data_IF_606702706252
#
_entry.id   IF_606702706252
#
_cell.length_a   1.000
_cell.length_b   1.000
_cell.length_c   1.000
_cell.angle_alpha   90.00
_cell.angle_beta   90.00
_cell.angle_gamma   90.00
#
_symmetry.space_group_name_H-M   'P 1'
#
loop_
_entity.id
_entity.type
_entity.pdbx_description
1 polymer ?
#
# COMPACT_ATOMS: atom_id res chain seq x y z
N UNK A 1 14.41 -2.98 19.49
CA UNK A 1 13.01 -2.96 19.36
C UNK A 1 12.69 -2.29 18.16
N UNK A 2 12.96 -1.30 17.26
CA UNK A 2 13.18 -0.38 16.35
C UNK A 2 13.24 -1.13 14.66
N UNK A 3 14.42 -2.15 15.15
CA UNK A 3 14.79 -2.98 13.98
C UNK A 3 13.00 -3.89 13.63
N UNK A 4 12.93 -4.82 14.30
CA UNK A 4 11.31 -5.26 14.13
C UNK A 4 10.30 -4.76 13.72
N UNK A 5 9.59 -3.31 13.80
CA UNK A 5 8.99 -3.08 12.66
C UNK A 5 9.43 -2.68 11.63
N UNK A 6 10.75 -2.17 11.00
CA UNK A 6 10.94 -2.24 9.90
C UNK A 6 10.31 -2.98 9.08
N UNK A 7 11.01 -4.08 9.14
CA UNK A 7 10.14 -5.53 8.50
C UNK A 7 8.61 -5.27 8.54
N UNK A 8 8.37 -5.24 9.55
CA UNK A 8 6.75 -5.09 9.59
C UNK A 8 5.69 -4.00 8.39
N UNK A 9 6.59 -2.83 8.81
CA UNK A 9 6.34 -1.78 7.89
C UNK A 9 6.41 -2.22 6.46
N UNK A 10 7.58 -2.80 6.17
CA UNK A 10 8.52 -2.64 4.45
C UNK A 10 7.13 -4.10 4.26
N UNK A 11 6.64 -5.01 5.01
CA UNK A 11 5.53 -6.06 4.78
C UNK A 11 4.31 -5.38 4.41
N UNK A 12 3.37 -4.42 5.28
CA UNK A 12 2.62 -3.61 5.33
C UNK A 12 2.69 -2.97 3.65
N UNK A 13 3.78 -1.65 3.59
CA UNK A 13 4.48 -1.30 2.36
C UNK A 13 3.82 -2.41 1.21
N UNK A 14 4.36 -3.21 0.96
CA UNK A 14 4.39 -4.54 -0.08
C UNK A 14 3.03 -4.38 -0.17
N UNK A 15 2.35 -4.90 0.52
CA UNK A 15 0.75 -5.50 0.25
C UNK A 15 -0.41 -4.11 0.14
N UNK A 16 0.23 -3.26 0.85
CA UNK A 16 -0.48 -1.85 0.01
C UNK A 16 -0.06 -1.79 -1.50
N UNK A 17 1.67 -1.39 -1.95
CA UNK A 17 1.98 -1.80 -3.50
C UNK A 17 1.00 -2.84 -3.93
N UNK A 18 0.85 -3.83 -3.59
CA UNK A 18 -0.11 -5.03 -4.43
C UNK A 18 -0.98 -4.91 -4.52
N UNK A 19 -1.74 -4.20 -3.83
CA UNK A 19 -3.28 -3.72 -3.96
C UNK A 19 -3.38 -2.47 -4.76
N UNK A 20 -2.53 -1.22 -5.18
CA UNK A 20 -2.52 -0.37 -5.93
C UNK A 20 -2.05 -0.95 -7.12
N UNK A 21 -1.26 -2.13 -7.70
CA UNK A 21 -0.70 -2.52 -8.48
C UNK A 21 -2.21 -3.36 -9.37
N UNK A 22 -2.90 -3.74 -8.38
CA UNK A 22 -4.09 -4.58 -9.35
C UNK A 22 -5.45 -3.47 -9.33
N UNK A 23 -5.51 -2.32 -8.86
CA UNK A 23 -6.42 -0.88 -9.15
C UNK A 23 -5.87 -0.62 -10.79
N UNK A 24 -4.58 -0.07 -10.57
CA UNK A 24 -3.77 0.23 -11.67
C UNK A 24 -4.27 -0.80 -12.88
N UNK A 25 -3.90 -1.95 -12.98
CA UNK A 25 -4.57 -3.36 -13.84
C UNK A 25 -5.92 -3.22 -13.85
N UNK A 26 -6.79 -2.88 -13.24
CA UNK A 26 -8.22 -3.00 -13.53
C UNK A 26 -8.74 -1.47 -14.59
N UNK A 27 -7.99 -0.04 -13.89
CA UNK A 27 -7.96 0.74 -14.81
C UNK A 27 -7.58 0.36 -16.31
N UNK A 28 -6.33 -0.16 -16.56
CA UNK A 28 -5.75 -0.24 -18.10
C UNK A 28 -7.07 -0.82 -18.67
N UNK A 29 -7.63 -1.96 -17.82
CA UNK A 29 -7.91 -2.75 -18.47
C UNK A 29 -9.40 -2.16 -18.89
N UNK A 30 -10.22 -1.44 -18.05
CA UNK A 30 -10.92 -0.76 -18.23
C UNK A 30 -10.93 1.16 -18.75
N UNK A 31 -9.87 0.60 -19.70
CA UNK A 31 -9.52 2.32 -20.31
C UNK A 31 -10.64 2.77 -21.36
N UNK A 32 -11.06 1.73 -21.69
CA UNK A 32 -11.99 1.78 -23.07
C UNK A 32 -13.24 1.69 -23.13
N UNK A 33 -13.97 1.45 -21.59
CA UNK A 33 -15.26 1.31 -21.04
C UNK A 33 -15.78 2.61 -20.74
N UNK A 34 -16.93 2.70 -21.43
CA UNK A 34 -17.70 3.57 -21.20
C UNK A 34 -18.20 4.43 -19.95
N UNK A 35 -17.93 5.54 -18.99
CA UNK A 35 -18.28 5.72 -18.02
C UNK A 35 -17.62 5.55 -16.91
N UNK A 36 -16.32 4.57 -16.96
CA UNK A 36 -15.45 4.04 -15.94
C UNK A 36 -14.34 4.94 -15.38
N UNK A 37 -14.98 4.73 -13.86
CA UNK A 37 -14.19 6.20 -13.29
C UNK A 37 -12.52 5.19 -12.42
N UNK A 38 -11.83 6.10 -12.88
CA UNK A 38 -10.22 5.46 -12.33
C UNK A 38 -10.20 4.98 -11.03
N UNK A 39 -9.47 4.00 -10.59
CA UNK A 39 -9.69 3.79 -9.12
C UNK A 39 -8.03 3.66 -8.08
N UNK A 40 -7.77 4.32 -7.65
CA UNK A 40 -6.66 4.52 -6.54
C UNK A 40 -6.72 4.24 -5.14
N UNK A 41 -5.93 3.90 -4.45
CA UNK A 41 -5.94 2.95 -3.09
C UNK A 41 -5.50 4.30 -2.47
N UNK A 42 -5.80 4.36 -0.57
CA UNK A 42 -5.70 5.77 0.02
C UNK A 42 -4.28 5.52 0.28
N UNK A 43 -3.36 6.76 0.64
CA UNK A 43 -2.61 6.96 0.85
C UNK A 43 -1.67 6.19 2.04
N UNK A 44 -0.60 6.17 1.84
CA UNK A 44 0.11 4.30 2.87
C UNK A 44 0.02 5.42 4.35
N UNK A 45 0.15 6.28 4.24
CA UNK A 45 0.32 7.25 5.71
C UNK A 45 -0.61 7.09 6.38
N UNK A 46 -1.96 7.13 5.84
CA UNK A 46 -3.38 6.81 6.40
C UNK A 46 -3.43 5.20 7.42
N UNK A 47 -3.13 4.28 6.41
CA UNK A 47 -2.92 2.74 6.64
C UNK A 47 -2.34 2.46 7.68
N UNK A 48 -0.87 3.55 7.78
CA UNK A 48 -0.09 3.24 9.27
C UNK A 48 -0.82 4.01 10.37
N UNK A 49 -1.35 5.35 10.29
CA UNK A 49 -2.32 5.71 11.10
C UNK A 49 -3.23 5.24 11.75
N UNK A 50 -4.07 4.78 10.86
CA UNK A 50 -5.24 2.98 11.36
C UNK A 50 -4.60 1.90 12.34
N UNK A 51 -3.42 1.86 12.00
CA UNK A 51 -2.67 0.48 12.59
C UNK A 51 -2.10 1.13 14.29
N UNK A 52 -2.32 2.16 14.47
CA UNK A 52 -1.13 2.83 15.99
C UNK A 52 -1.98 2.36 16.85
N UNK A 53 -3.24 2.16 17.30
CA UNK A 53 -4.18 1.88 18.33
C UNK A 53 -4.49 0.94 18.47
N UNK A 54 -3.78 -0.90 18.36
CA UNK A 54 -3.97 -1.93 18.99
C UNK A 54 -3.62 -1.43 20.43
N UNK A 55 -4.56 -1.39 21.16
CA UNK A 55 -4.30 -1.91 22.45
C UNK A 55 -4.30 -3.23 23.17
N UNK A 56 -3.21 -3.10 23.72
CA UNK A 56 -2.88 -4.59 23.92
C UNK A 56 -3.64 -4.93 25.45
N UNK A 57 -4.64 -5.99 25.64
CA UNK A 57 -5.05 -5.95 26.79
C UNK A 57 -4.11 -7.21 27.73
N UNK A 58 -3.81 -6.66 28.79
CA UNK A 58 -2.96 -7.74 29.43
C UNK A 58 -4.12 -8.73 30.14
N UNK A 59 -5.03 -8.33 29.99
CA UNK A 59 -5.94 -8.96 31.26
C UNK A 59 -7.52 -9.38 30.45
N UNK A 60 -8.57 -10.47 30.30
CA UNK A 60 -9.80 -11.13 29.68
C UNK A 60 -10.78 -10.40 29.99
N UNK A 61 -10.72 -9.20 31.06
CA UNK A 61 -11.57 -8.65 31.76
C UNK A 61 -11.42 -6.68 30.96
N UNK A 62 -10.19 -6.86 30.14
CA UNK A 62 -9.92 -5.46 29.62
C UNK A 62 -11.25 -5.19 27.89
N UNK A 63 -12.04 -4.10 28.37
CA UNK A 63 -12.15 -3.55 26.83
C UNK A 63 -11.28 -3.66 25.80
N UNK A 64 -11.12 -4.24 25.28
CA UNK A 64 -10.30 -4.25 23.86
C UNK A 64 -11.14 -4.04 22.74
N UNK A 65 -11.30 -2.57 21.89
CA UNK A 65 -11.90 -2.70 20.83
C UNK A 65 -11.49 -3.84 19.91
N UNK A 66 -12.53 -4.54 19.33
CA UNK A 66 -12.57 -6.18 19.00
C UNK A 66 -11.91 -5.98 17.93
N UNK A 67 -10.94 -6.92 17.71
CA UNK A 67 -10.09 -7.23 17.00
C UNK A 67 -8.99 -5.90 15.78
N UNK A 68 -7.88 -5.90 15.65
CA UNK A 68 -7.39 -5.23 15.05
C UNK A 68 -7.64 -5.91 13.50
N UNK A 69 -8.66 -5.60 12.87
CA UNK A 69 -8.66 -5.88 11.51
C UNK A 69 -7.41 -4.93 10.61
N UNK A 70 -6.72 -5.99 10.11
CA UNK A 70 -5.48 -5.09 9.27
C UNK A 70 -6.29 -4.55 8.35
N UNK A 71 -5.63 -3.03 8.81
CA UNK A 71 -5.80 -2.08 8.29
C UNK A 71 -6.52 -2.12 6.54
N UNK A 72 -7.66 -2.72 6.44
CA UNK A 72 -8.08 -2.90 5.10
C UNK A 72 -7.59 -1.64 3.93
N UNK A 73 -6.87 -1.97 2.80
CA UNK A 73 -6.39 -0.30 2.01
C UNK A 73 -7.67 -0.67 1.47
N UNK A 74 -8.25 0.81 1.54
CA UNK A 74 -9.38 1.48 1.17
C UNK A 74 -9.22 1.97 -0.13
N UNK A 75 -9.65 1.49 -1.11
CA UNK A 75 -9.96 1.83 -3.09
C UNK A 75 -10.37 2.96 -2.88
N UNK A 76 -10.80 4.15 -3.83
CA UNK A 76 -11.17 5.22 -4.05
C UNK A 76 -11.15 5.46 -5.42
N UNK A 77 -12.32 6.02 -5.75
CA UNK A 77 -11.89 6.89 -7.35
C UNK A 77 -11.01 7.54 -6.79
N UNK A 78 -9.99 7.83 -7.85
CA UNK A 78 -9.18 8.68 -8.26
C UNK A 78 -9.49 10.01 -8.50
N UNK A 79 -8.95 10.97 -8.21
CA UNK A 79 -9.26 12.75 -9.09
C UNK A 79 -8.41 12.50 -10.59
N UNK A 80 -9.52 12.84 -11.47
CA UNK A 80 -8.79 12.52 -13.14
C UNK A 80 -8.72 13.46 -13.26
N UNK A 81 -7.14 13.34 -13.99
CA UNK A 81 -6.55 14.50 -15.00
C UNK A 81 -7.10 14.70 -16.36
N UNK A 82 -8.16 13.68 -16.76
CA UNK A 82 -8.94 13.71 -18.03
C UNK A 82 -10.07 12.94 -17.75
N UNK A 83 -11.13 13.31 -18.57
CA UNK A 83 -12.31 12.78 -18.37
C UNK A 83 -12.84 12.81 -19.61
N UNK A 84 -12.60 12.02 -21.28
CA UNK A 84 -13.26 11.34 -22.02
C UNK A 84 -14.52 11.52 -21.85
N UNK A 85 -15.04 12.19 -23.85
CA UNK A 85 -16.09 12.33 -23.63
C UNK A 85 -17.27 11.61 -23.31
N UNK A 86 -16.76 9.98 -23.09
CA UNK A 86 -17.50 8.64 -23.06
C UNK A 86 -17.99 8.21 -21.49
N UNK A 87 -17.14 9.64 -20.75
CA UNK A 87 -17.58 9.80 -19.37
C UNK A 87 -15.98 8.53 -18.66
N UNK A 88 -15.08 8.24 -19.27
CA UNK A 88 -14.13 7.48 -18.79
C UNK A 88 -13.26 8.44 -18.34
N UNK A 89 -12.56 8.26 -17.14
CA UNK A 89 -11.27 9.11 -16.43
C UNK A 89 -10.07 8.42 -16.66
N UNK A 90 -9.90 7.46 -17.07
CA UNK A 90 -8.31 6.71 -17.32
C UNK A 90 -7.97 7.47 -18.37
N UNK A 91 -6.72 7.54 -17.89
CA UNK A 91 -5.50 8.80 -18.25
C UNK A 91 -4.03 7.25 -18.29
N UNK A 92 -4.16 6.42 -19.42
CA UNK A 92 -2.78 5.69 -19.84
C UNK A 92 -1.33 6.08 -19.45
N UNK A 93 -1.39 7.52 -19.55
CA UNK A 93 0.01 7.91 -19.18
C UNK A 93 -0.09 7.85 -17.91
N UNK A 94 -1.20 8.32 -16.88
CA UNK A 94 -1.30 8.32 -15.80
C UNK A 94 -0.85 7.09 -14.83
N UNK A 95 -1.59 6.03 -15.51
CA UNK A 95 -1.79 4.72 -14.96
C UNK A 95 0.14 4.39 -15.10
N UNK A 96 0.56 4.53 -16.35
CA UNK A 96 1.87 4.25 -16.80
C UNK A 96 2.95 4.48 -15.74
N UNK A 97 2.39 5.96 -15.37
CA UNK A 97 3.64 6.63 -14.56
C UNK A 97 3.51 6.25 -12.74
N UNK A 98 1.98 5.47 -12.64
CA UNK A 98 1.97 4.52 -11.35
C UNK A 98 1.98 3.73 -11.25
N UNK A 99 1.76 2.94 -12.26
CA UNK A 99 2.76 1.64 -12.28
C UNK A 99 4.29 1.70 -12.31
N UNK A 100 5.41 2.57 -13.01
CA UNK A 100 6.33 2.68 -12.79
C UNK A 100 7.12 3.28 -11.16
N UNK A 101 5.77 3.97 -10.33
CA UNK A 101 6.23 4.27 -9.26
C UNK A 101 5.89 2.85 -8.21
N UNK A 102 5.06 2.21 -8.70
CA UNK A 102 4.55 0.77 -7.38
C UNK A 102 5.76 -0.08 -7.83
N UNK A 103 6.75 -0.41 -9.21
CA UNK A 103 7.74 -0.51 -9.53
C UNK A 103 9.29 -0.38 -8.52
N UNK A 104 8.94 0.99 -8.37
CA UNK A 104 10.30 1.85 -7.93
C UNK A 104 10.65 1.36 -6.58
N UNK A 105 9.08 1.60 -5.79
CA UNK A 105 8.66 1.23 -4.36
C UNK A 105 9.01 0.46 -4.05
N UNK A 106 8.69 -0.84 -4.64
CA UNK A 106 8.82 -2.13 -4.31
C UNK A 106 10.56 -2.95 -4.23
N UNK A 107 11.15 -2.50 -5.59
CA UNK A 107 12.57 -2.41 -5.68
C UNK A 107 13.37 -1.79 -4.13
N UNK A 108 12.66 -1.16 -3.64
CA UNK A 108 13.53 0.20 -2.87
C UNK A 108 13.15 -0.79 -1.39
N UNK A 109 12.01 -1.22 -1.34
CA UNK A 109 11.18 -1.80 -0.19
C UNK A 109 12.76 -3.22 -0.17
N UNK A 110 12.60 -3.73 -1.26
CA UNK A 110 13.47 -4.90 -1.49
C UNK A 110 15.09 -4.80 -0.86
N UNK A 111 15.39 -4.22 -1.40
CA UNK A 111 16.47 -3.08 -1.49
C UNK A 111 16.84 -2.87 0.23
N UNK A 112 16.17 -2.02 0.82
CA UNK A 112 16.22 -1.67 2.26
C UNK A 112 16.12 -3.20 2.58
N UNK A 113 15.86 -3.76 3.03
CA UNK A 113 15.06 -5.31 3.67
C UNK A 113 16.52 -5.76 3.43
N UNK A 114 17.02 -6.16 2.37
CA UNK A 114 18.73 -6.97 2.18
C UNK A 114 19.23 -6.36 2.91
N UNK A 115 19.32 -5.31 2.60
CA UNK A 115 20.73 -3.74 3.54
C UNK A 115 20.58 -4.31 4.72
N UNK A 116 19.19 -3.99 5.44
CA UNK A 116 18.90 -4.38 7.06
C UNK A 116 19.31 -5.76 7.25
N UNK A 117 19.18 -6.76 6.58
CA UNK A 117 19.62 -7.78 7.08
C UNK A 117 20.88 -8.37 7.00
N UNK A 118 21.22 -7.78 6.21
CA UNK A 118 22.96 -8.25 6.63
C UNK A 118 23.48 -7.43 7.24
N UNK A 119 23.32 -6.18 7.72
CA UNK A 119 23.52 -5.68 9.20
C UNK A 119 23.18 -6.65 9.99
N UNK A 120 21.91 -6.73 10.39
CA UNK A 120 21.60 -7.97 11.63
C UNK A 120 22.85 -9.24 11.54
N UNK A 121 23.13 -9.68 10.36
CA UNK A 121 24.12 -10.77 9.99
C UNK A 121 25.78 -10.48 10.67
N UNK A 122 25.92 -9.38 10.54
CA UNK A 122 27.34 -8.96 10.13
C UNK A 122 27.21 -8.53 12.03
N UNK A 123 26.07 -7.79 12.86
CA UNK A 123 26.37 -7.83 13.93
C UNK A 123 26.45 -9.34 15.10
N UNK A 124 25.41 -10.03 14.47
CA UNK A 124 25.37 -11.29 15.12
C UNK A 124 26.60 -12.45 14.93
N UNK A 125 27.29 -12.01 13.88
CA UNK A 125 28.66 -12.27 13.75
C UNK A 125 30.17 -11.98 14.74
N UNK A 126 29.53 -10.40 15.02
CA UNK A 126 30.64 -9.95 16.03
C UNK A 126 30.69 -10.59 17.34
#
# INVERSE_FOLDING_TARGET
MAAIHLFDVVARHNQWLSVRQSAIASNIANANTPGYKSLDVQPFEKVLESTRLAMNATNAGHITDGATKAAAVDIRKSEPWETTHSGNSVSLEQELINAGDVNRAYRLNTGIAKAFHRMLLASAKA
#
